data_IF_049497778136
#
_entry.id   IF_049497778136
#
_cell.length_a   1.000
_cell.length_b   1.000
_cell.length_c   1.000
_cell.angle_alpha   90.00
_cell.angle_beta   90.00
_cell.angle_gamma   90.00
#
_symmetry.space_group_name_H-M   'P 1'
#
loop_
_entity.id
_entity.type
_entity.pdbx_description
1 polymer ?
#
# COMPACT_ATOMS: atom_id res chain seq x y z
N UNK A 1 12.53 4.64 -8.52
CA UNK A 1 12.75 5.58 -7.64
C UNK A 1 13.95 6.88 -7.80
N UNK A 2 13.70 8.32 -7.32
CA UNK A 2 14.61 9.03 -7.59
C UNK A 2 14.80 9.39 -6.25
N UNK A 3 16.34 10.19 -6.19
CA UNK A 3 16.86 11.01 -5.56
C UNK A 3 16.86 12.17 -5.78
N UNK A 4 15.93 12.80 -5.47
CA UNK A 4 15.66 14.49 -6.43
C UNK A 4 16.68 15.05 -5.69
N UNK A 5 17.14 15.70 -4.83
CA UNK A 5 18.17 16.25 -4.14
C UNK A 5 19.62 15.79 -4.83
N UNK A 6 20.13 14.48 -4.90
CA UNK A 6 21.00 13.88 -6.23
C UNK A 6 20.96 14.05 -7.12
N UNK A 7 19.56 14.13 -8.05
CA UNK A 7 19.39 14.00 -9.21
C UNK A 7 19.46 12.53 -9.93
N UNK A 8 19.73 11.64 -9.27
CA UNK A 8 19.26 10.16 -9.67
C UNK A 8 18.73 9.63 -9.67
N UNK A 9 18.58 8.17 -10.23
CA UNK A 9 17.79 7.10 -10.74
C UNK A 9 18.36 6.39 -9.41
N UNK A 10 17.78 6.10 -8.63
CA UNK A 10 18.06 4.80 -7.19
C UNK A 10 17.81 3.11 -8.18
N UNK A 11 18.54 2.23 -7.69
CA UNK A 11 18.87 1.10 -8.09
C UNK A 11 17.17 0.53 -7.77
N UNK A 12 16.58 -0.34 -9.19
CA UNK A 12 15.02 -1.01 -9.16
C UNK A 12 15.26 -1.75 -8.08
N UNK A 13 14.75 -1.48 -7.22
CA UNK A 13 14.43 -2.82 -5.73
C UNK A 13 14.24 -4.13 -6.56
N UNK A 14 14.96 -5.68 -5.95
CA UNK A 14 14.41 -6.66 -7.03
C UNK A 14 13.30 -7.10 -6.82
N UNK A 15 12.12 -7.47 -7.69
CA UNK A 15 10.84 -7.46 -7.82
C UNK A 15 10.47 -9.20 -8.11
N UNK A 16 10.16 -9.76 -7.17
CA UNK A 16 9.76 -11.74 -7.09
C UNK A 16 8.34 -11.60 -8.19
N UNK A 17 7.95 -10.48 -9.12
CA UNK A 17 6.56 -10.40 -9.15
C UNK A 17 6.79 -10.80 -11.12
N UNK A 18 5.66 -11.17 -11.92
CA UNK A 18 5.42 -11.34 -13.00
C UNK A 18 5.77 -9.57 -14.08
N UNK A 19 6.66 -8.99 -14.40
CA UNK A 19 6.34 -7.91 -15.33
C UNK A 19 5.46 -7.58 -15.74
N UNK A 20 4.24 -8.65 -16.10
CA UNK A 20 3.37 -8.15 -16.45
C UNK A 20 2.29 -7.64 -15.87
N UNK A 21 2.18 -7.76 -14.56
CA UNK A 21 1.38 -7.50 -13.61
C UNK A 21 1.23 -5.55 -13.52
N UNK A 22 0.69 -4.83 -13.76
CA UNK A 22 1.30 -3.39 -13.90
C UNK A 22 1.19 -3.26 -12.40
N UNK A 23 1.54 -1.46 -12.20
CA UNK A 23 1.47 -1.03 -10.81
C UNK A 23 -0.14 0.07 -11.04
N UNK A 24 -1.09 0.11 -10.07
CA UNK A 24 -1.79 0.92 -10.09
C UNK A 24 -2.16 1.94 -9.22
N UNK A 25 -1.62 1.44 -7.99
CA UNK A 25 -1.46 2.20 -6.90
C UNK A 25 -0.34 2.46 -6.36
N UNK A 26 0.33 3.72 -5.93
CA UNK A 26 1.56 3.88 -4.85
C UNK A 26 1.23 4.74 -3.83
N UNK A 27 1.69 4.38 -2.49
CA UNK A 27 1.72 5.50 -1.81
C UNK A 27 3.21 5.37 -0.45
N UNK A 28 4.04 6.26 -0.63
CA UNK A 28 4.84 6.14 0.61
C UNK A 28 4.35 6.04 2.30
N UNK A 29 4.67 5.24 2.85
CA UNK A 29 3.96 4.46 4.38
C UNK A 29 4.56 5.37 5.08
N UNK A 30 4.17 6.42 6.13
CA UNK A 30 4.12 7.22 7.16
C UNK A 30 5.09 6.29 7.73
N UNK A 31 6.71 7.06 8.12
CA UNK A 31 8.09 6.42 8.73
C UNK A 31 7.28 6.26 10.45
N UNK A 32 6.98 5.00 10.53
CA UNK A 32 6.62 4.66 12.38
C UNK A 32 8.24 4.53 13.32
N UNK A 33 9.38 4.86 12.58
CA UNK A 33 10.43 5.42 13.43
C UNK A 33 11.35 6.64 12.62
N UNK A 34 10.71 6.78 11.69
CA UNK A 34 11.34 8.34 11.12
C UNK A 34 13.15 7.44 10.43
N UNK A 35 13.13 6.14 10.59
CA UNK A 35 14.91 5.96 9.79
C UNK A 35 14.87 5.51 8.41
N UNK A 36 13.47 4.67 8.05
CA UNK A 36 13.58 3.89 7.40
C UNK A 36 12.21 4.19 6.22
N UNK A 37 12.28 4.49 4.98
CA UNK A 37 11.98 4.73 4.27
C UNK A 37 11.42 3.61 3.27
N UNK A 38 9.84 3.58 3.63
CA UNK A 38 8.94 2.55 3.28
C UNK A 38 8.05 3.03 2.03
N UNK A 39 7.80 1.98 0.70
CA UNK A 39 7.53 2.16 -0.20
C UNK A 39 6.12 1.43 -0.59
N UNK A 40 4.84 1.54 -0.51
CA UNK A 40 3.61 0.92 -1.09
C UNK A 40 3.23 0.69 -2.15
N UNK A 41 3.09 -0.27 -2.66
CA UNK A 41 2.51 -0.15 -3.89
C UNK A 41 1.54 -1.63 -4.36
N UNK A 42 0.39 -1.26 -4.77
CA UNK A 42 -0.33 -2.01 -5.80
C UNK A 42 -1.29 -2.14 -6.79
N UNK A 43 -1.21 -3.34 -7.65
CA UNK A 43 -0.94 -3.64 -8.81
C UNK A 43 -2.62 -4.42 -9.33
N UNK A 44 -2.94 -4.61 -10.39
CA UNK A 44 -3.94 -4.71 -10.89
C UNK A 44 -4.42 -6.22 -10.89
N UNK A 45 -3.51 -6.92 -10.85
CA UNK A 45 -3.85 -8.55 -10.16
C UNK A 45 -4.11 -8.96 -8.66
N UNK A 46 -4.12 -7.30 -7.94
CA UNK A 46 -4.41 -7.72 -6.28
C UNK A 46 -3.05 -7.76 -5.45
N UNK A 47 -1.92 -7.58 -6.16
CA UNK A 47 -1.11 -7.49 -5.34
C UNK A 47 -0.63 -6.58 -4.45
N UNK A 48 -0.21 -6.56 -3.40
CA UNK A 48 -0.01 -5.86 -2.43
C UNK A 48 1.88 -5.63 -2.35
N UNK A 49 2.58 -4.93 -2.41
CA UNK A 49 4.08 -5.14 -2.20
C UNK A 49 4.40 -3.62 -1.48
N UNK A 50 5.48 -3.73 -0.74
CA UNK A 50 5.74 -3.36 -0.05
C UNK A 50 7.34 -3.33 -0.19
N UNK A 51 8.15 -2.31 -0.02
CA UNK A 51 9.60 -1.95 -0.38
C UNK A 51 10.06 -1.27 0.74
N UNK A 52 11.31 -1.65 2.06
CA UNK A 52 11.60 -0.88 2.66
C UNK A 52 13.51 -0.93 2.24
N UNK A 53 13.59 0.50 2.77
CA UNK A 53 15.01 1.11 3.07
C UNK A 53 15.76 -0.07 3.73
N UNK A 54 16.84 -0.16 3.07
CA UNK A 54 17.65 -0.82 4.13
C UNK A 54 18.34 -0.18 5.07
N UNK A 55 18.81 -0.56 6.02
CA UNK A 55 19.44 0.26 7.39
C UNK A 55 20.89 0.60 6.68
N UNK A 56 21.35 1.74 6.91
CA UNK A 56 22.57 1.97 6.42
C UNK A 56 22.68 2.64 5.39
N UNK A 57 21.61 2.46 4.44
CA UNK A 57 21.72 3.18 3.25
C UNK A 57 20.97 3.94 2.67
N UNK A 58 20.94 4.97 1.74
CA UNK A 58 20.20 6.36 1.38
C UNK A 58 19.32 5.69 -0.03
N UNK A 59 19.67 4.16 -0.72
CA UNK A 59 19.59 4.26 -2.02
C UNK A 59 18.92 2.52 -2.56
N UNK A 60 19.50 1.59 -1.42
CA UNK A 60 18.52 0.39 -1.59
C UNK A 60 17.63 -0.06 -0.56
N UNK A 61 16.66 -0.60 -1.50
CA UNK A 61 15.55 -1.17 -1.12
C UNK A 61 14.96 -2.52 -1.29
N UNK A 62 14.51 -3.27 -0.40
CA UNK A 62 13.97 -4.28 -0.09
C UNK A 62 12.36 -4.95 -0.31
N UNK A 63 12.15 -5.87 -1.27
CA UNK A 63 11.06 -6.23 -0.91
C UNK A 63 10.73 -6.84 0.74
N UNK A 64 9.75 -6.74 1.27
CA UNK A 64 9.28 -7.02 3.00
C UNK A 64 8.30 -7.46 2.87
N UNK A 65 7.17 -7.44 2.02
CA UNK A 65 5.98 -8.01 1.61
C UNK A 65 5.74 -7.77 0.22
N UNK A 66 5.32 -9.21 -0.08
CA UNK A 66 4.55 -9.38 -1.34
C UNK A 66 3.41 -10.56 -0.89
N UNK A 67 2.08 -9.49 -1.27
CA UNK A 67 1.13 -10.62 -1.05
C UNK A 67 0.16 -10.51 -1.80
N UNK A 68 -0.78 -10.89 -2.50
CA UNK A 68 -1.64 -11.06 -3.31
C UNK A 68 -3.44 -11.31 -1.87
N UNK A 69 -4.32 -9.98 -2.26
CA UNK A 69 -5.23 -9.66 -1.14
C UNK A 69 -6.75 -9.78 -1.63
N UNK A 70 -7.46 -10.13 -0.88
CA UNK A 70 -8.81 -10.38 -1.21
C UNK A 70 -8.70 -10.79 -2.45
N UNK A 71 -10.28 -11.17 -3.48
CA UNK A 71 -10.02 -11.78 -4.21
C UNK A 71 -8.78 -11.87 -5.29
N UNK A 72 -7.83 -10.87 -5.29
CA UNK A 72 -6.49 -10.16 -6.14
C UNK A 72 -7.67 -9.46 -7.59
N UNK A 73 -8.18 -8.47 -6.99
CA UNK A 73 -8.99 -7.75 -7.87
C UNK A 73 -7.94 -6.33 -8.06
N UNK A 74 -7.97 -5.73 -8.94
CA UNK A 74 -6.95 -4.06 -8.87
C UNK A 74 -7.34 -3.73 -7.80
N UNK A 75 -6.26 -2.99 -7.32
CA UNK A 75 -6.02 -2.23 -5.65
C UNK A 75 -5.97 -0.73 -6.51
N UNK A 76 -6.95 -0.01 -6.17
CA UNK A 76 -7.30 1.62 -6.58
C UNK A 76 -6.85 2.48 -6.02
N UNK A 77 -6.42 2.19 -4.50
CA UNK A 77 -5.91 3.30 -4.05
C UNK A 77 -5.37 2.57 -2.86
N UNK A 78 -4.03 3.65 -2.16
CA UNK A 78 -3.30 2.73 -1.14
C UNK A 78 -3.09 4.44 -0.29
N UNK A 79 -3.24 4.06 0.98
CA UNK A 79 -3.12 5.19 2.09
C UNK A 79 -2.61 4.73 2.88
N UNK A 80 -2.56 5.53 4.03
CA UNK A 80 -1.77 5.09 5.42
C UNK A 80 -0.98 6.01 6.24
N UNK A 81 -1.79 5.57 7.85
CA UNK A 81 -0.81 6.71 8.76
C UNK A 81 -0.28 5.73 9.59
N UNK A 82 0.48 6.41 10.41
CA UNK A 82 1.22 5.99 12.17
C UNK A 82 -0.51 5.37 12.97
N UNK A 83 -0.26 3.87 12.66
CA UNK A 83 -1.26 3.17 13.64
C UNK A 83 -1.05 3.15 15.13
N UNK A 84 -1.53 3.00 16.10
CA UNK A 84 -1.59 3.41 17.21
C UNK A 84 -0.70 2.44 18.24
N UNK A 85 0.82 2.82 17.27
CA UNK A 85 1.83 2.53 18.55
C UNK A 85 2.31 0.97 17.85
N UNK A 86 1.64 0.21 17.20
CA UNK A 86 1.57 -1.42 16.80
C UNK A 86 2.08 -1.63 15.81
N UNK A 87 2.51 -0.40 14.41
CA UNK A 87 2.55 -0.50 13.54
C UNK A 87 1.89 0.68 12.29
N UNK A 88 2.83 0.04 10.82
CA UNK A 88 1.98 1.37 10.10
C UNK A 88 0.83 0.84 9.85
N UNK A 89 -0.33 1.52 10.08
CA UNK A 89 -1.99 0.99 9.54
C UNK A 89 -1.90 1.42 7.94
N UNK A 90 -1.92 0.12 7.24
CA UNK A 90 -1.98 0.33 5.63
C UNK A 90 -3.75 0.36 5.22
N UNK A 91 -4.37 1.35 4.69
CA UNK A 91 -5.82 1.13 3.92
C UNK A 91 -5.45 0.82 2.52
N UNK A 92 -6.33 0.06 2.07
CA UNK A 92 -6.39 -0.55 0.94
C UNK A 92 -7.78 -0.81 0.22
N UNK A 93 -7.99 0.06 -1.22
CA UNK A 93 -9.44 0.36 -1.68
C UNK A 93 -8.86 -0.90 -2.88
N UNK A 94 -9.92 -1.63 -3.44
CA UNK A 94 -9.88 -2.67 -4.91
C UNK A 94 -10.98 -2.74 -5.41
N UNK A 95 -11.18 -3.08 -6.69
CA UNK A 95 -11.88 -2.77 -7.48
C UNK A 95 -13.02 -3.53 -7.21
N UNK A 96 -13.40 -4.38 -6.41
CA UNK A 96 -14.76 -5.23 -5.95
C UNK A 96 -15.17 -4.48 -4.87
N UNK A 97 -15.22 -3.13 -4.78
CA UNK A 97 -16.01 -2.68 -3.52
C UNK A 97 -15.19 -2.68 -2.48
N UNK A 98 -13.94 -3.58 -2.18
CA UNK A 98 -13.74 -3.77 -0.43
C UNK A 98 -12.50 -2.60 -0.54
N UNK A 99 -12.71 -2.15 0.66
CA UNK A 99 -11.75 -1.75 1.78
C UNK A 99 -11.54 -2.08 2.60
N UNK A 100 -10.01 -2.32 2.89
CA UNK A 100 -9.10 -2.89 3.84
C UNK A 100 -8.31 -2.66 4.71
N UNK A 101 -8.32 -2.76 5.53
CA UNK A 101 -7.04 -2.28 6.70
C UNK A 101 -6.00 -3.54 7.15
N UNK A 102 -4.84 -3.02 7.09
CA UNK A 102 -3.63 -4.29 7.17
C UNK A 102 -2.82 -3.48 8.25
N UNK A 103 -1.63 -4.16 8.75
CA UNK A 103 -0.77 -3.79 9.84
C UNK A 103 0.37 -4.26 9.45
N UNK A 104 0.92 -3.40 9.13
CA UNK A 104 2.88 -3.48 8.87
C UNK A 104 3.80 -3.35 10.45
N UNK A 105 4.23 -4.35 10.94
CA UNK A 105 4.82 -4.14 12.55
C UNK A 105 6.53 -3.87 11.83
N UNK A 106 7.12 -3.80 13.15
CA UNK A 106 8.58 -3.32 13.12
C UNK A 106 9.39 -4.62 12.17
N UNK A 107 8.69 -5.94 12.87
CA UNK A 107 9.18 -7.12 12.40
C UNK A 107 8.91 -7.72 10.75
N UNK A 108 8.01 -7.16 10.36
CA UNK A 108 7.54 -7.48 8.96
C UNK A 108 5.97 -8.19 9.21
N UNK A 109 5.69 -8.35 9.94
CA UNK A 109 4.86 -9.20 10.05
C UNK A 109 3.75 -8.56 9.16
N UNK A 110 2.79 -8.97 8.28
CA UNK A 110 1.69 -7.99 7.85
C UNK A 110 0.24 -9.15 8.18
N UNK A 111 -0.71 -8.07 8.52
CA UNK A 111 -1.73 -8.98 8.89
C UNK A 111 -3.11 -7.93 8.97
N UNK A 112 -4.23 -8.73 8.28
CA UNK A 112 -5.50 -7.69 7.88
C UNK A 112 -6.05 -7.31 9.42
N UNK A 113 -6.32 -6.52 9.37
CA UNK A 113 -6.95 -5.84 10.83
C UNK A 113 -8.70 -5.65 10.34
N UNK A 114 -8.64 -5.18 9.27
CA UNK A 114 -10.48 -5.34 9.18
C UNK A 114 -10.74 -5.35 7.63
N UNK A 115 -11.79 -5.54 7.22
CA UNK A 115 -12.22 -5.79 5.36
C UNK A 115 -13.54 -5.27 5.36
N UNK A 116 -14.24 -4.27 4.88
CA UNK A 116 -15.40 -3.83 4.02
C UNK A 116 -15.70 -3.98 3.01
N UNK A 117 -16.95 -4.35 2.79
CA UNK A 117 -17.28 -4.35 1.08
C UNK A 117 -18.62 -2.50 1.46
N UNK A 118 -18.59 -1.71 0.46
CA UNK A 118 -19.41 -0.94 0.02
C UNK A 118 -19.77 -1.48 -0.87
N UNK A 119 -21.72 -0.92 -0.52
CA UNK A 119 -22.67 -1.35 -1.21
C UNK A 119 -23.01 -0.86 -2.73
N UNK A 120 -22.65 0.33 -3.29
CA UNK A 120 -22.74 1.19 -4.65
C UNK A 120 -22.06 1.66 -4.96
N UNK A 121 -20.36 1.43 -4.19
CA UNK A 121 -19.45 2.37 -4.88
C UNK A 121 -18.24 1.75 -4.74
N UNK A 122 -17.24 1.75 -6.31
CA UNK A 122 -16.30 1.63 -6.16
C UNK A 122 -15.28 2.40 -6.00
N UNK A 123 -14.20 2.42 -4.85
CA UNK A 123 -13.67 3.21 -4.46
C UNK A 123 -12.10 3.38 -5.12
N UNK A 124 -12.27 4.77 -5.48
CA UNK A 124 -11.18 5.47 -6.73
C UNK A 124 -10.21 6.46 -5.22
N UNK A 125 -10.43 6.61 -4.72
CA UNK A 125 -9.88 7.02 -3.19
C UNK A 125 -9.61 7.10 -2.21
N UNK A 126 -8.44 7.03 -0.83
CA UNK A 126 -8.98 6.68 0.11
C UNK A 126 -7.83 7.67 1.36
N UNK A 127 -8.35 8.09 2.33
CA UNK A 127 -7.98 8.69 3.02
C UNK A 127 -7.82 8.43 4.29
N UNK A 128 -7.33 8.86 5.50
CA UNK A 128 -7.69 8.36 6.62
C UNK A 128 -7.33 9.56 7.70
N UNK A 129 -8.24 10.09 8.43
CA UNK A 129 -8.01 10.88 9.52
C UNK A 129 -8.64 10.44 11.10
N UNK A 130 -7.58 10.43 12.06
CA UNK A 130 -7.86 10.02 13.00
C UNK A 130 -7.52 8.61 13.02
N UNK A 131 -8.84 7.89 13.83
CA UNK A 131 -9.50 6.26 13.02
C UNK A 131 -10.19 6.08 12.31
N UNK A 132 -10.57 7.38 11.51
CA UNK A 132 -11.92 7.14 10.33
C UNK A 132 -10.91 6.70 8.70
N UNK A 133 -11.52 6.06 8.51
CA UNK A 133 -11.28 5.56 6.95
C UNK A 133 -12.65 6.82 5.54
N UNK A 134 -11.79 7.60 5.05
CA UNK A 134 -12.86 8.37 4.39
C UNK A 134 -12.32 7.86 2.57
N UNK A 135 -13.59 7.37 2.15
CA UNK A 135 -13.53 6.71 0.62
C UNK A 135 -14.91 7.26 -0.45
N UNK A 136 -13.72 7.90 -1.13
CA UNK A 136 -14.07 8.38 -2.47
C UNK A 136 -14.53 7.24 -3.56
N UNK A 137 -15.58 7.13 -4.14
CA UNK A 137 -15.64 6.31 -5.09
C UNK A 137 -16.74 6.96 -6.12
N UNK A 138 -16.66 6.22 -7.27
CA UNK A 138 -17.53 5.76 -8.34
C UNK A 138 -18.49 5.14 -7.86
N UNK A 139 -20.26 5.36 -8.57
CA UNK A 139 -21.43 5.02 -8.48
C UNK A 139 -20.98 3.44 -9.28
N UNK A 140 -21.35 1.98 -8.87
CA UNK A 140 -21.08 1.10 -9.66
C UNK A 140 -21.91 0.94 -10.70
N UNK A 141 -23.09 1.99 -11.07
CA UNK A 141 -23.82 1.38 -11.65
C UNK A 141 -24.99 0.21 -11.49
N UNK A 142 -24.65 -0.33 -10.04
CA UNK A 142 -25.40 -1.23 -9.92
C UNK A 142 -27.13 -1.09 -8.80
N UNK A 143 -28.75 -1.02 -9.78
CA UNK A 143 -29.49 -0.23 -8.91
C UNK A 143 -29.57 -1.12 -7.77
#
# INVERSE_FOLDING_TARGET
MWDLRKKVQLAEPPQIRSPQDPITAIAWLAPNDGIQETLCCGTALGYLVIWRQRLNTVVEFEEVVSRRISGGHEIMAITSDVGNGTGNRIIVATQDRRVQAWTLDSRNRFSSTFSVQLKTSIPRAVYTHGCDVIVFGMYDGDM
#
